data_IF_815850704554
#
_entry.id   IF_815850704554
#
_cell.length_a   1.000
_cell.length_b   1.000
_cell.length_c   1.000
_cell.angle_alpha   90.00
_cell.angle_beta   90.00
_cell.angle_gamma   90.00
#
_symmetry.space_group_name_H-M   'P 1'
#
loop_
_entity.id
_entity.type
_entity.pdbx_description
1 polymer ?
#
# COMPACT_ATOMS: atom_id res chain seq x y z
N UNK A 1 1.51 19.46 -14.52
CA UNK A 1 0.12 19.13 -15.65
C UNK A 1 -0.72 19.21 -14.64
N UNK A 2 -0.65 18.36 -13.70
CA UNK A 2 -1.38 18.23 -12.47
C UNK A 2 -2.08 19.27 -11.39
N UNK A 3 -1.02 20.21 -11.48
CA UNK A 3 -1.21 21.12 -10.22
C UNK A 3 -2.15 22.46 -11.33
N UNK A 4 -2.47 22.46 -12.65
CA UNK A 4 -2.61 23.67 -13.28
C UNK A 4 -4.38 23.39 -13.77
N UNK A 5 -4.87 22.29 -13.31
CA UNK A 5 -6.19 21.79 -13.86
C UNK A 5 -7.41 21.96 -12.33
N UNK A 6 -7.64 23.11 -11.56
CA UNK A 6 -8.19 23.23 -10.31
C UNK A 6 -7.88 22.95 -9.34
N UNK A 7 -7.84 24.27 -8.57
CA UNK A 7 -7.66 24.49 -6.93
C UNK A 7 -8.62 23.97 -6.12
N UNK A 8 -8.72 22.19 -6.27
CA UNK A 8 -9.24 21.48 -5.68
C UNK A 8 -7.72 20.43 -5.44
N UNK A 9 -6.89 20.34 -5.16
CA UNK A 9 -6.18 18.93 -4.71
C UNK A 9 -6.99 18.60 -3.85
N UNK A 10 -7.76 17.82 -3.86
CA UNK A 10 -8.83 17.34 -3.08
C UNK A 10 -7.80 16.47 -1.89
N UNK A 11 -7.65 16.81 -0.56
CA UNK A 11 -6.86 16.48 0.28
C UNK A 11 -7.40 15.02 0.36
N UNK A 12 -8.28 14.55 0.15
CA UNK A 12 -8.97 13.33 0.51
C UNK A 12 -7.99 11.99 -0.39
N UNK A 13 -7.19 12.74 -1.85
CA UNK A 13 -6.51 11.89 -2.50
C UNK A 13 -5.04 11.44 -2.29
N UNK A 14 -4.59 11.99 -1.38
CA UNK A 14 -4.00 11.74 -0.71
C UNK A 14 -3.93 10.60 0.81
N UNK A 15 -4.96 10.87 1.10
CA UNK A 15 -5.47 10.01 2.29
C UNK A 15 -5.45 8.48 2.20
N UNK A 16 -4.39 7.86 2.72
CA UNK A 16 -4.27 6.04 2.59
C UNK A 16 -3.12 6.25 1.87
N UNK A 17 -2.32 7.52 1.20
CA UNK A 17 -0.95 6.82 0.59
C UNK A 17 0.28 6.42 1.50
N UNK A 18 0.04 7.02 2.55
CA UNK A 18 1.06 6.86 3.59
C UNK A 18 0.97 5.27 3.91
N UNK A 19 -0.52 4.73 4.41
CA UNK A 19 -0.45 3.37 4.82
C UNK A 19 -0.17 2.55 3.49
N UNK A 20 -0.71 2.93 2.20
CA UNK A 20 0.21 2.26 0.92
C UNK A 20 1.55 2.46 1.02
N UNK A 21 2.55 3.43 1.63
CA UNK A 21 4.20 3.47 1.54
C UNK A 21 4.03 2.21 2.60
N UNK A 22 3.60 2.11 3.68
CA UNK A 22 3.76 0.98 4.71
C UNK A 22 3.88 0.03 4.15
N UNK A 23 2.09 -0.64 3.86
CA UNK A 23 2.16 -1.45 2.92
C UNK A 23 3.30 -2.17 1.69
N UNK A 24 3.54 -1.80 0.96
CA UNK A 24 4.28 -1.16 -0.33
C UNK A 24 5.74 -2.21 0.52
N UNK A 25 6.07 -1.71 1.58
CA UNK A 25 7.58 -1.90 2.22
C UNK A 25 7.75 -2.78 2.93
N UNK A 26 6.37 -3.45 3.41
CA UNK A 26 6.45 -4.45 4.50
C UNK A 26 6.25 -5.80 3.18
N UNK A 27 5.19 -5.59 2.10
CA UNK A 27 5.25 -6.70 1.16
C UNK A 27 6.64 -7.13 0.80
N UNK A 28 7.48 -5.88 0.18
CA UNK A 28 8.54 -6.30 -0.47
C UNK A 28 9.59 -6.62 1.08
N UNK A 29 9.50 -7.33 2.11
CA UNK A 29 10.20 -7.84 2.97
C UNK A 29 11.03 -6.58 3.73
N UNK A 30 10.75 -5.50 3.84
CA UNK A 30 11.43 -4.14 4.41
C UNK A 30 11.10 -4.14 5.95
N UNK A 31 12.08 -4.29 7.30
CA UNK A 31 11.86 -4.01 8.60
C UNK A 31 11.04 -3.16 8.96
N UNK A 32 9.88 -3.01 9.67
CA UNK A 32 8.94 -1.84 10.34
C UNK A 32 9.26 -1.04 11.16
N UNK A 33 10.75 -1.60 12.15
CA UNK A 33 11.32 -1.47 13.59
C UNK A 33 12.62 -1.24 13.39
N UNK A 34 13.00 -1.23 12.06
CA UNK A 34 14.49 -1.33 12.30
C UNK A 34 15.34 -0.88 10.78
N UNK A 35 14.24 -0.71 9.85
CA UNK A 35 14.94 -0.19 8.45
C UNK A 35 16.06 -1.38 7.49
N UNK A 36 15.96 -2.30 8.44
CA UNK A 36 16.51 -3.38 7.89
C UNK A 36 15.96 -3.77 6.48
N UNK A 37 16.53 -3.86 5.25
CA UNK A 37 15.48 -3.91 4.10
C UNK A 37 16.19 -3.41 2.58
N UNK A 38 16.21 -3.95 1.05
CA UNK A 38 16.51 -3.30 -0.03
C UNK A 38 15.37 -2.49 -0.56
N UNK A 39 16.21 -1.36 -1.43
CA UNK A 39 15.05 -0.90 -2.00
C UNK A 39 14.34 -1.65 -2.90
N UNK A 40 15.14 -2.51 -3.41
CA UNK A 40 14.35 -3.37 -4.55
C UNK A 40 13.24 -4.12 -3.84
N UNK A 41 12.70 -4.72 -3.04
CA UNK A 41 11.72 -4.90 -2.11
C UNK A 41 10.13 -4.09 -2.31
N UNK A 42 10.53 -3.01 -1.90
CA UNK A 42 9.73 -2.22 -1.41
C UNK A 42 8.91 -1.98 -3.22
N UNK A 43 9.90 -1.65 -4.06
CA UNK A 43 9.85 -1.22 -5.34
C UNK A 43 9.00 -2.31 -6.25
N UNK A 44 9.36 -3.41 -5.62
CA UNK A 44 8.32 -4.35 -6.22
C UNK A 44 6.52 -4.55 -5.61
N UNK A 45 6.69 -5.10 -4.31
CA UNK A 45 5.72 -4.75 -3.51
C UNK A 45 4.46 -3.59 -3.92
N UNK A 46 5.43 -2.16 -3.68
CA UNK A 46 4.55 -0.94 -4.30
C UNK A 46 3.94 -1.16 -6.26
N UNK A 47 4.52 -2.25 -6.92
CA UNK A 47 4.09 -2.45 -8.31
C UNK A 47 2.83 -3.47 -8.38
N UNK A 48 2.87 -4.46 -6.99
CA UNK A 48 1.99 -5.18 -7.09
C UNK A 48 0.68 -4.35 -6.17
N UNK A 49 0.56 -3.67 -5.34
CA UNK A 49 -0.41 -3.04 -4.73
C UNK A 49 -0.91 -1.73 -5.80
N UNK A 50 0.26 -1.37 -7.09
CA UNK A 50 -0.27 -0.74 -7.99
C UNK A 50 -1.22 -1.52 -8.63
N UNK A 51 -0.99 -2.51 -9.44
CA UNK A 51 -1.67 -3.13 -10.27
C UNK A 51 -3.13 -3.73 -9.37
N UNK A 52 -2.88 -4.24 -8.35
CA UNK A 52 -4.32 -4.31 -7.16
C UNK A 52 -5.57 -3.31 -7.81
N UNK A 53 -4.79 -2.07 -7.13
CA UNK A 53 -5.42 -1.11 -7.37
C UNK A 53 -6.40 -0.31 -8.37
N UNK A 54 -5.22 -1.05 -9.48
CA UNK A 54 -5.71 -0.35 -10.88
C UNK A 54 -6.56 -1.46 -11.14
N UNK A 55 -6.47 -2.99 -10.76
CA UNK A 55 -7.52 -3.61 -11.34
C UNK A 55 -8.73 -3.76 -10.39
N UNK A 56 -8.79 -3.07 -9.15
CA UNK A 56 -10.09 -3.01 -8.43
C UNK A 56 -10.58 -1.74 -9.05
N UNK A 57 -10.07 -0.90 -9.68
CA UNK A 57 -10.74 0.12 -10.58
C UNK A 57 -11.21 -0.08 -11.50
N UNK A 58 -11.07 -0.78 -12.28
CA UNK A 58 -10.94 -1.68 -13.55
C UNK A 58 -12.43 -2.39 -13.76
N UNK A 59 -12.42 -3.14 -12.29
CA UNK A 59 -13.81 -3.78 -11.89
C UNK A 59 -14.62 -3.06 -11.35
N UNK A 60 -14.70 -1.82 -11.41
CA UNK A 60 -15.50 -0.60 -10.81
C UNK A 60 -16.03 -0.68 -9.56
N UNK A 61 -15.14 -1.54 -8.78
CA UNK A 61 -15.10 -1.63 -7.00
C UNK A 61 -15.70 -0.12 -6.54
N UNK A 62 -16.73 -0.11 -6.11
CA UNK A 62 -16.66 1.24 -4.96
C UNK A 62 -15.43 1.58 -4.17
N UNK A 63 -15.25 2.65 -3.94
CA UNK A 63 -14.53 3.23 -3.65
C UNK A 63 -14.08 3.15 -1.89
N UNK A 64 -15.51 2.91 -1.19
CA UNK A 64 -15.81 2.25 0.12
C UNK A 64 -14.93 1.03 0.33
N UNK A 65 -15.44 0.18 -0.85
CA UNK A 65 -14.92 -1.25 -0.56
C UNK A 65 -13.93 -1.35 -0.88
N UNK A 66 -12.92 -0.71 -1.96
CA UNK A 66 -11.66 -0.61 -1.66
C UNK A 66 -10.50 -0.04 -0.50
N UNK A 67 -11.10 0.59 0.48
CA UNK A 67 -10.49 1.12 1.49
C UNK A 67 -10.31 0.33 2.60
N UNK A 68 -11.67 -0.70 2.50
CA UNK A 68 -12.10 -1.54 3.48
C UNK A 68 -11.08 -2.83 2.90
N UNK A 69 -10.66 -3.32 1.83
CA UNK A 69 -10.42 -4.74 1.42
C UNK A 69 -8.53 -4.05 1.42
N UNK A 70 -7.87 -2.50 1.24
CA UNK A 70 -6.91 -2.32 1.53
C UNK A 70 -5.86 -2.13 3.27
N UNK A 71 -7.44 -1.68 3.95
CA UNK A 71 -7.14 -2.35 5.40
C UNK A 71 -6.94 -3.22 5.71
N UNK A 72 -7.94 -4.56 5.37
CA UNK A 72 -7.49 -5.79 5.96
C UNK A 72 -6.65 -6.24 5.10
N UNK A 73 -5.99 -6.13 3.98
CA UNK A 73 -4.88 -6.40 3.25
C UNK A 73 -3.62 -6.62 4.40
N UNK A 74 -3.77 -5.06 4.90
CA UNK A 74 -2.49 -4.43 5.34
C UNK A 74 -2.56 -5.09 7.28
N UNK A 75 -3.89 -5.60 7.71
CA UNK A 75 -3.68 -6.20 9.01
C UNK A 75 -3.01 -7.95 8.43
N UNK A 76 -3.60 -8.52 7.84
CA UNK A 76 -2.87 -9.46 7.09
C UNK A 76 -1.43 -9.46 6.34
N UNK A 77 -0.74 -8.57 5.66
CA UNK A 77 0.54 -8.46 5.53
C UNK A 77 1.09 -8.70 6.70
N UNK A 78 0.94 -7.56 7.72
CA UNK A 78 1.88 -7.37 9.20
C UNK A 78 1.50 -8.75 9.70
N UNK A 79 0.38 -8.62 10.21
CA UNK A 79 0.30 -10.67 10.47
C UNK A 79 1.24 -11.13 10.00
N UNK A 80 1.43 -11.92 9.40
CA UNK A 80 2.58 -12.72 8.24
C UNK A 80 3.90 -12.14 8.33
N UNK A 81 3.97 -11.11 8.61
CA UNK A 81 4.97 -10.00 8.70
C UNK A 81 5.32 -10.98 9.99
N UNK A 82 5.00 -10.52 10.91
CA UNK A 82 5.35 -10.85 12.29
C UNK A 82 5.06 -12.16 12.86
N UNK A 83 4.62 -12.76 11.90
CA UNK A 83 4.63 -14.43 12.51
C UNK A 83 6.36 -14.64 11.37
N UNK A 84 6.63 -14.72 10.58
CA UNK A 84 7.49 -14.31 9.54
C UNK A 84 8.94 -14.56 10.35
N UNK A 85 8.74 -13.37 11.39
CA UNK A 85 9.68 -12.94 12.02
C UNK A 85 10.19 -13.91 13.30
N UNK A 86 9.14 -14.52 13.94
CA UNK A 86 8.88 -15.55 14.66
C UNK A 86 9.68 -16.63 14.53
N UNK A 87 9.99 -16.99 13.41
CA UNK A 87 10.80 -18.53 13.28
C UNK A 87 11.98 -18.36 12.47
N UNK A 88 12.77 -16.64 12.95
CA UNK A 88 13.80 -16.74 12.85
C UNK A 88 14.39 -16.19 14.17
#
# INVERSE_FOLDING_TARGET
>A
LLASRIGIGNPTQAEGWELQAIASSVIGGTSLFGAVGSVHGPLLGAFILATINNGANLLNVNAFWQRIITGVLIIVIVYFDGLRRRGK
#
